data_IF_574869179244
#
_entry.id   IF_574869179244
#
_cell.length_a   1.000
_cell.length_b   1.000
_cell.length_c   1.000
_cell.angle_alpha   90.00
_cell.angle_beta   90.00
_cell.angle_gamma   90.00
#
_symmetry.space_group_name_H-M   'P 1'
#
loop_
_entity.id
_entity.type
_entity.pdbx_description
1 polymer ?
#
# COMPACT_ATOMS: atom_id res chain seq x y z
N UNK A 1 14.00 -8.12 -60.86
CA UNK A 1 12.08 -8.30 -60.10
C UNK A 1 12.22 -9.47 -59.00
N UNK A 2 12.67 -10.48 -58.83
CA UNK A 2 12.36 -11.45 -57.46
C UNK A 2 13.74 -10.59 -56.58
N UNK A 3 14.51 -10.78 -56.92
CA UNK A 3 15.69 -10.18 -55.42
C UNK A 3 15.10 -8.74 -54.56
N UNK A 4 14.48 -8.11 -55.56
CA UNK A 4 14.16 -6.89 -54.24
C UNK A 4 12.74 -7.35 -54.08
N UNK A 5 12.38 -8.26 -54.34
CA UNK A 5 10.95 -8.55 -53.52
C UNK A 5 11.52 -9.80 -52.42
N UNK A 6 11.84 -10.31 -52.57
CA UNK A 6 12.71 -10.95 -51.52
C UNK A 6 13.29 -10.19 -50.09
N UNK A 7 13.58 -8.86 -50.58
CA UNK A 7 14.39 -8.05 -49.86
C UNK A 7 13.16 -7.91 -48.78
N UNK A 8 12.40 -7.11 -49.61
CA UNK A 8 10.84 -6.67 -48.72
C UNK A 8 10.53 -7.09 -48.14
N UNK A 9 10.07 -8.38 -48.72
CA UNK A 9 9.16 -9.18 -47.73
C UNK A 9 10.52 -9.73 -45.96
N UNK A 10 11.84 -10.01 -46.24
CA UNK A 10 12.69 -10.20 -45.39
C UNK A 10 12.59 -8.61 -44.53
N UNK A 11 12.62 -7.49 -45.04
CA UNK A 11 12.52 -6.45 -44.11
C UNK A 11 10.90 -6.31 -43.28
N UNK A 12 10.14 -6.92 -44.04
CA UNK A 12 8.81 -6.93 -43.49
C UNK A 12 9.21 -7.92 -42.44
N UNK A 13 9.10 -9.16 -42.31
CA UNK A 13 9.59 -10.19 -41.04
C UNK A 13 9.95 -9.77 -40.36
N UNK A 14 11.78 -8.99 -40.42
CA UNK A 14 12.28 -8.04 -39.18
C UNK A 14 11.91 -7.16 -38.69
N UNK A 15 10.52 -6.36 -39.56
CA UNK A 15 9.64 -5.42 -38.73
C UNK A 15 8.50 -6.00 -37.65
N UNK A 16 7.98 -7.09 -37.99
CA UNK A 16 6.89 -7.70 -37.68
C UNK A 16 7.99 -8.80 -36.48
N UNK A 17 8.84 -9.01 -36.49
CA UNK A 17 9.73 -9.86 -35.38
C UNK A 17 9.89 -8.64 -34.28
N UNK A 18 10.33 -7.46 -34.80
CA UNK A 18 10.77 -6.13 -33.50
C UNK A 18 9.47 -5.73 -33.03
N UNK A 19 8.27 -5.55 -33.87
CA UNK A 19 6.92 -5.17 -32.89
C UNK A 19 6.52 -6.09 -32.27
N UNK A 20 6.82 -7.43 -32.45
CA UNK A 20 5.94 -8.73 -31.79
C UNK A 20 7.01 -8.71 -30.59
N UNK A 21 8.54 -8.52 -30.74
CA UNK A 21 9.03 -8.96 -29.61
C UNK A 21 8.89 -7.74 -28.60
N UNK A 22 8.69 -6.26 -28.71
CA UNK A 22 8.83 -5.08 -28.34
C UNK A 22 6.93 -5.78 -27.67
N UNK A 23 6.06 -5.96 -28.35
CA UNK A 23 4.83 -6.62 -27.58
C UNK A 23 5.08 -7.23 -26.54
N UNK A 24 5.68 -8.33 -27.00
CA UNK A 24 6.05 -9.33 -25.84
C UNK A 24 6.96 -8.25 -24.53
N UNK A 25 7.76 -8.39 -24.96
CA UNK A 25 8.08 -7.26 -23.61
C UNK A 25 7.56 -6.28 -22.55
N UNK A 26 6.94 -5.68 -23.37
CA UNK A 26 5.84 -5.34 -22.65
C UNK A 26 4.26 -5.87 -21.71
N UNK A 27 4.41 -6.64 -22.31
CA UNK A 27 3.17 -7.71 -22.15
C UNK A 27 3.43 -8.18 -20.63
N UNK A 28 5.05 -8.91 -21.20
CA UNK A 28 5.87 -9.64 -19.97
C UNK A 28 5.81 -8.60 -18.80
N UNK A 29 6.42 -7.23 -18.62
CA UNK A 29 6.92 -6.39 -18.32
C UNK A 29 5.58 -5.75 -16.87
N UNK A 30 4.41 -5.48 -17.73
CA UNK A 30 2.89 -4.93 -17.27
C UNK A 30 1.89 -5.97 -17.32
N UNK A 31 1.90 -7.11 -17.93
CA UNK A 31 0.56 -8.29 -17.97
C UNK A 31 0.58 -9.23 -17.53
N UNK A 32 1.42 -9.99 -18.02
CA UNK A 32 2.07 -11.58 -17.24
C UNK A 32 2.35 -11.30 -16.10
N UNK A 33 1.30 -12.15 -15.65
CA UNK A 33 1.55 -12.66 -14.10
C UNK A 33 2.16 -13.50 -13.81
N UNK A 34 3.54 -13.60 -12.65
CA UNK A 34 4.51 -14.26 -12.39
C UNK A 34 4.66 -14.43 -11.24
N UNK A 35 4.86 -15.41 -10.35
CA UNK A 35 5.09 -16.26 -9.09
C UNK A 35 6.68 -15.82 -9.29
N UNK A 36 7.00 -14.80 -8.10
CA UNK A 36 8.50 -15.42 -7.49
C UNK A 36 8.67 -16.13 -6.28
N UNK A 37 7.98 -16.41 -5.88
CA UNK A 37 7.87 -17.05 -4.64
C UNK A 37 6.70 -17.62 -3.96
N UNK A 38 7.06 -19.52 -3.48
CA UNK A 38 5.71 -19.74 -2.50
C UNK A 38 4.92 -18.45 -1.55
N UNK A 39 3.95 -18.45 -1.17
CA UNK A 39 3.54 -18.03 0.19
C UNK A 39 3.64 -19.19 0.81
N UNK A 40 4.31 -18.47 2.39
CA UNK A 40 4.25 -19.46 3.44
C UNK A 40 2.54 -19.01 4.38
N UNK A 41 1.65 -19.81 3.92
CA UNK A 41 0.80 -19.50 5.62
C UNK A 41 0.92 -20.07 6.46
N UNK A 42 1.39 -18.96 7.39
CA UNK A 42 1.05 -19.55 8.47
C UNK A 42 -0.52 -19.45 9.40
N UNK A 43 -1.36 -20.79 9.30
CA UNK A 43 -2.76 -21.09 9.76
C UNK A 43 -2.58 -21.23 11.53
N UNK A 44 -2.77 -19.70 11.69
CA UNK A 44 -2.91 -19.24 13.32
C UNK A 44 -4.62 -19.81 13.41
N UNK A 45 -3.95 -21.11 14.41
CA UNK A 45 -5.67 -21.62 14.73
C UNK A 45 -5.87 -20.67 15.66
N UNK A 46 -7.44 -19.76 15.47
CA UNK A 46 -8.06 -18.96 16.25
C UNK A 46 -8.63 -19.80 17.12
N UNK A 47 -7.94 -19.90 18.30
CA UNK A 47 -8.86 -20.50 19.59
C UNK A 47 -9.60 -19.55 19.98
N UNK A 48 -10.72 -20.63 20.07
CA UNK A 48 -12.67 -19.82 20.39
C UNK A 48 -12.44 -19.42 21.48
N UNK A 49 -11.82 -17.85 22.04
CA UNK A 49 -12.15 -18.05 23.44
C UNK A 49 -13.72 -16.57 23.12
N UNK A 50 -14.79 -17.06 23.98
CA UNK A 50 -15.81 -15.88 23.56
C UNK A 50 -15.47 -14.58 23.78
N UNK A 51 -14.91 -14.00 22.32
CA UNK A 51 -14.46 -12.24 22.23
C UNK A 51 -15.83 -11.78 22.94
N UNK A 52 -15.60 -10.84 23.88
CA UNK A 52 -16.89 -9.88 23.76
C UNK A 52 -16.93 -8.88 22.85
N UNK A 53 -17.28 -9.40 21.37
CA UNK A 53 -17.23 -8.08 20.24
C UNK A 53 -18.57 -6.77 20.13
N UNK A 54 -18.09 -6.03 20.22
CA UNK A 54 -18.90 -5.24 20.10
C UNK A 54 -18.75 -3.77 18.23
N UNK A 55 -19.43 -4.06 17.73
CA UNK A 55 -19.31 -3.25 16.21
C UNK A 55 -20.48 -2.54 15.91
N UNK A 56 -20.70 -1.01 15.25
CA UNK A 56 -20.96 -0.49 14.03
C UNK A 56 -20.65 -0.26 12.88
N UNK A 57 -21.25 0.69 12.25
CA UNK A 57 -20.85 0.90 10.64
C UNK A 57 -19.19 1.57 11.04
N UNK A 58 -19.20 1.69 11.78
CA UNK A 58 -17.59 2.64 12.22
C UNK A 58 -16.51 2.44 13.03
N UNK A 59 -17.26 1.64 14.21
CA UNK A 59 -16.40 1.08 15.23
C UNK A 59 -16.31 -0.62 15.43
N UNK A 60 -15.46 -1.21 15.47
CA UNK A 60 -15.11 -2.43 16.19
C UNK A 60 -14.06 -2.82 17.03
N UNK A 61 -14.59 -3.19 18.41
CA UNK A 61 -14.18 -3.42 19.40
C UNK A 61 -14.07 -5.39 20.30
N UNK A 62 -12.88 -5.96 20.37
CA UNK A 62 -12.76 -7.27 20.72
C UNK A 62 -11.71 -7.12 22.19
N UNK A 63 -11.54 -8.19 21.95
CA UNK A 63 -10.33 -8.40 23.43
C UNK A 63 -8.71 -8.10 23.20
N UNK A 64 -9.05 -8.31 21.70
CA UNK A 64 -7.37 -8.04 20.85
C UNK A 64 -7.03 -6.77 20.53
N UNK A 65 -8.17 -6.09 19.81
CA UNK A 65 -7.94 -4.47 19.20
C UNK A 65 -9.21 -3.80 19.19
N UNK A 66 -9.12 -2.36 18.89
CA UNK A 66 -10.33 -2.07 18.73
C UNK A 66 -9.78 -1.01 17.38
N UNK A 67 -11.16 -0.56 16.87
CA UNK A 67 -11.13 0.52 15.38
C UNK A 67 -11.91 1.23 15.73
N UNK A 68 -11.82 2.95 15.55
CA UNK A 68 -12.58 3.36 15.18
C UNK A 68 -12.69 4.09 14.03
N UNK A 69 -13.26 4.57 13.17
CA UNK A 69 -12.99 5.07 11.79
C UNK A 69 -14.09 6.25 11.94
N UNK A 70 -13.10 7.63 11.56
CA UNK A 70 -14.13 8.99 10.93
C UNK A 70 -13.74 8.96 9.60
N UNK A 71 -15.16 9.71 9.42
CA UNK A 71 -14.90 10.46 7.72
C UNK A 71 -14.94 11.86 8.37
N UNK A 72 -13.96 12.50 7.32
CA UNK A 72 -14.09 13.84 7.82
C UNK A 72 -13.69 14.86 6.65
N UNK A 73 -14.42 16.04 6.42
CA UNK A 73 -14.14 17.03 5.24
C UNK A 73 -13.68 18.06 5.74
N UNK A 74 -13.12 18.83 4.82
CA UNK A 74 -12.45 19.99 5.05
C UNK A 74 -12.22 21.09 4.11
N UNK A 75 -12.30 22.07 3.70
CA UNK A 75 -12.47 23.23 2.15
C UNK A 75 -14.16 23.07 2.03
N UNK A 76 -14.00 23.78 1.00
CA UNK A 76 -15.23 23.89 0.27
C UNK A 76 -15.40 23.79 -1.35
N UNK A 77 -16.43 23.38 -2.18
CA UNK A 77 -16.17 23.62 -3.46
C UNK A 77 -15.19 23.02 -4.36
N UNK A 78 -14.33 23.60 -4.90
CA UNK A 78 -13.28 22.49 -5.60
C UNK A 78 -12.17 22.73 -4.69
N UNK A 79 -11.72 23.02 -3.48
CA UNK A 79 -10.91 22.78 -2.72
C UNK A 79 -11.69 21.91 -1.25
N UNK A 80 -12.94 21.12 -1.71
CA UNK A 80 -13.19 20.22 -0.66
C UNK A 80 -12.25 19.12 -0.89
N UNK A 81 -11.88 18.52 0.38
CA UNK A 81 -11.09 16.85 0.53
C UNK A 81 -11.94 16.51 1.93
N UNK A 82 -12.57 15.18 1.42
CA UNK A 82 -12.40 13.60 2.05
C UNK A 82 -12.29 12.91 2.36
N UNK A 83 -11.37 12.73 3.99
CA UNK A 83 -10.94 11.82 3.87
C UNK A 83 -10.97 10.87 4.93
N UNK A 84 -10.94 9.42 5.52
CA UNK A 84 -11.04 8.62 6.58
C UNK A 84 -9.73 7.94 7.23
N UNK A 85 -10.46 8.55 8.76
CA UNK A 85 -9.41 8.15 9.78
C UNK A 85 -9.61 7.14 10.40
N UNK A 86 -8.41 5.97 10.69
CA UNK A 86 -9.17 4.63 11.29
C UNK A 86 -8.03 4.66 12.41
N UNK A 87 -8.68 4.97 13.49
CA UNK A 87 -7.38 4.85 14.88
C UNK A 87 -7.80 3.51 15.44
N UNK A 88 -6.21 2.88 15.89
CA UNK A 88 -6.71 1.15 15.64
C UNK A 88 -5.44 1.43 16.82
N UNK A 89 -6.11 0.36 18.21
CA UNK A 89 -5.35 -0.08 19.53
C UNK A 89 -5.39 -1.21 19.13
N UNK A 90 -3.96 -2.07 19.37
CA UNK A 90 -3.77 -3.59 19.42
C UNK A 90 -2.97 -3.82 21.20
N UNK A 91 -3.68 -4.64 21.17
CA UNK A 91 -2.52 -5.58 22.69
C UNK A 91 -1.69 -6.15 22.28
N UNK A 92 -1.43 -6.81 20.91
CA UNK A 92 -0.08 -7.58 20.09
C UNK A 92 -0.12 -7.04 18.87
N UNK A 93 1.06 -6.41 18.14
CA UNK A 93 1.58 -6.00 16.47
C UNK A 93 0.98 -7.31 15.99
N UNK A 94 1.18 -8.45 16.26
CA UNK A 94 0.90 -9.82 15.40
C UNK A 94 -0.81 -9.72 14.79
N UNK A 95 -1.29 -8.95 15.68
CA UNK A 95 -2.95 -8.35 15.00
C UNK A 95 -3.09 -7.64 13.54
N UNK A 96 -1.71 -6.70 13.12
CA UNK A 96 -1.81 -6.15 12.21
C UNK A 96 -1.06 -7.18 11.15
N UNK A 97 -1.69 -8.10 10.22
CA UNK A 97 -1.15 -8.43 8.98
C UNK A 97 -1.30 -7.59 7.64
N UNK A 98 -0.06 -8.58 7.00
CA UNK A 98 -0.35 -8.51 5.25
C UNK A 98 -0.86 -9.45 4.57
N UNK A 99 -1.67 -9.71 3.60
CA UNK A 99 -1.89 -10.81 2.57
C UNK A 99 -1.53 -10.19 1.04
N UNK A 100 -1.43 -11.49 0.19
CA UNK A 100 -0.99 -10.98 -1.21
C UNK A 100 -2.05 -11.37 -2.09
N UNK A 101 -2.55 -10.25 -3.32
CA UNK A 101 -3.33 -10.85 -4.07
C UNK A 101 -3.30 -12.39 -4.38
N UNK A 102 -4.52 -12.56 -4.37
CA UNK A 102 -4.32 -14.29 -4.88
C UNK A 102 -3.54 -15.15 -4.11
N UNK A 103 -3.08 -14.68 -2.53
CA UNK A 103 -2.13 -15.26 -1.71
C UNK A 103 -1.43 -15.68 -3.07
N UNK A 104 -0.37 -15.25 -3.66
CA UNK A 104 0.75 -15.44 -4.40
C UNK A 104 1.28 -14.06 -4.34
N UNK A 105 2.92 -14.32 -4.23
CA UNK A 105 3.52 -13.62 -4.18
C UNK A 105 4.07 -13.48 -5.60
N UNK A 106 4.31 -12.13 -6.39
CA UNK A 106 5.24 -12.42 -7.44
C UNK A 106 4.66 -10.99 -8.37
N UNK A 107 5.02 -10.85 -9.39
CA UNK A 107 5.03 -9.60 -10.76
C UNK A 107 3.32 -9.48 -11.20
N UNK A 108 3.01 -8.30 -11.11
CA UNK A 108 1.71 -8.11 -12.12
C UNK A 108 0.06 -8.78 -11.60
N UNK A 109 0.13 -9.64 -10.11
CA UNK A 109 -0.62 -10.02 -9.45
C UNK A 109 -1.54 -9.82 -8.80
N UNK A 110 -2.73 -9.03 -9.34
CA UNK A 110 -3.40 -7.74 -8.05
C UNK A 110 -5.19 -8.42 -7.84
N UNK A 111 -5.81 -8.12 -7.36
CA UNK A 111 -6.84 -7.93 -6.95
C UNK A 111 -7.63 -7.38 -6.30
N UNK A 112 -8.72 -6.87 -5.76
CA UNK A 112 -9.56 -5.59 -5.26
C UNK A 112 -8.53 -5.84 -3.85
N UNK A 113 -8.68 -4.18 -2.70
CA UNK A 113 -8.23 -4.46 -1.27
C UNK A 113 -9.53 -5.58 -0.84
N UNK A 114 -10.98 -5.07 -1.37
CA UNK A 114 -12.32 -6.01 -0.81
C UNK A 114 -12.43 -7.15 -1.15
N UNK A 115 -11.68 -8.18 -1.92
CA UNK A 115 -11.34 -9.25 -2.05
C UNK A 115 -10.85 -9.71 -1.52
N UNK A 116 -9.26 -8.97 -1.36
CA UNK A 116 -8.20 -10.04 -0.83
C UNK A 116 -8.54 -10.04 1.17
N UNK A 117 -9.28 -8.30 1.15
CA UNK A 117 -9.76 -8.59 2.65
C UNK A 117 -10.94 -9.83 3.03
N UNK A 118 -11.45 -9.74 2.24
CA UNK A 118 -12.38 -10.71 2.16
C UNK A 118 -12.09 -12.26 2.20
N UNK A 119 -11.07 -12.42 1.54
CA UNK A 119 -10.78 -13.90 1.83
C UNK A 119 -9.63 -14.25 2.73
N UNK A 120 -9.85 -13.09 3.42
CA UNK A 120 -8.67 -13.23 4.71
C UNK A 120 -9.34 -12.91 6.19
N UNK A 121 -10.71 -13.07 5.89
CA UNK A 121 -11.24 -12.76 6.48
C UNK A 121 -11.68 -11.07 7.61
N UNK A 122 -10.68 -10.39 7.26
CA UNK A 122 -10.70 -9.05 7.54
C UNK A 122 -11.75 -8.29 7.93
N UNK A 123 -11.26 -7.92 9.15
CA UNK A 123 -12.45 -6.59 9.93
C UNK A 123 -12.27 -5.15 9.71
N UNK A 124 -10.76 -5.11 9.32
CA UNK A 124 -9.95 -3.80 8.79
C UNK A 124 -9.07 -4.16 7.45
N UNK A 125 -9.03 -3.16 6.31
CA UNK A 125 -8.10 -3.22 5.91
C UNK A 125 -7.83 -2.17 5.10
N UNK A 126 -6.45 -1.66 4.61
CA UNK A 126 -6.04 -1.00 3.63
C UNK A 126 -5.37 -1.63 2.38
N UNK A 127 -5.33 -0.79 1.20
CA UNK A 127 -3.85 -1.28 0.30
C UNK A 127 -2.58 -1.03 0.90
N UNK A 128 -2.11 -1.78 0.47
CA UNK A 128 -0.67 -2.02 0.83
C UNK A 128 0.05 -1.08 -0.13
N UNK A 129 1.28 -1.59 -0.53
CA UNK A 129 2.20 -0.80 -1.28
C UNK A 129 2.52 -1.55 -2.55
N UNK A 130 3.66 -1.02 -3.55
CA UNK A 130 3.34 -1.12 -5.29
C UNK A 130 4.34 -2.72 -5.43
N UNK A 131 4.75 -3.52 -4.33
CA UNK A 131 6.17 -4.00 -4.97
C UNK A 131 5.68 -5.23 -6.46
N UNK A 132 4.40 -5.52 -6.83
CA UNK A 132 4.07 -6.19 -7.87
C UNK A 132 4.37 -5.65 -8.58
N UNK A 133 4.49 -4.12 -9.14
CA UNK A 133 4.87 -3.56 -10.58
C UNK A 133 6.73 -3.14 -9.96
N UNK A 134 7.47 -3.31 -9.08
CA UNK A 134 8.51 -3.24 -9.02
C UNK A 134 9.14 -4.41 -9.19
N UNK A 135 11.04 -4.07 -9.09
CA UNK A 135 11.52 -5.27 -8.92
C UNK A 135 12.30 -4.76 -7.65
N UNK A 136 12.40 -3.57 -7.63
CA UNK A 136 13.09 -3.33 -5.83
C UNK A 136 11.90 -3.28 -4.73
N UNK A 137 12.58 -3.21 -3.62
CA UNK A 137 12.47 -3.49 -2.17
C UNK A 137 12.89 -4.13 -1.03
N UNK A 138 12.86 -4.07 -0.28
CA UNK A 138 13.05 -5.04 1.06
C UNK A 138 11.59 -5.73 1.45
N UNK A 139 11.07 -6.83 0.84
CA UNK A 139 9.51 -7.35 1.29
C UNK A 139 9.89 -8.37 2.55
N UNK A 140 9.73 -8.05 3.50
CA UNK A 140 9.00 -8.73 4.21
C UNK A 140 7.50 -8.96 4.76
N UNK A 141 7.28 -9.82 5.02
CA UNK A 141 5.16 -9.70 5.09
C UNK A 141 5.06 -10.92 6.46
N UNK A 142 4.51 -10.94 7.49
CA UNK A 142 4.37 -11.59 8.63
C UNK A 142 5.56 -12.46 8.96
N UNK A 143 6.50 -12.05 9.27
CA UNK A 143 7.91 -12.27 9.28
C UNK A 143 8.58 -13.06 8.60
N UNK A 144 8.02 -13.34 7.12
CA UNK A 144 9.01 -13.72 6.11
C UNK A 144 9.00 -13.04 4.82
N UNK A 145 10.46 -13.70 4.59
CA UNK A 145 11.55 -12.20 3.88
C UNK A 145 10.57 -13.00 2.03
N UNK A 146 10.57 -12.03 1.47
CA UNK A 146 9.92 -12.21 -0.02
C UNK A 146 10.82 -11.57 -0.93
N UNK A 147 11.56 -10.54 -1.31
CA UNK A 147 12.51 -9.89 -1.60
C UNK A 147 13.14 -8.98 -0.79
N UNK A 148 14.77 -9.24 -1.07
CA UNK A 148 16.18 -8.50 -0.93
C UNK A 148 16.09 -7.53 -1.91
N UNK A 149 16.26 -6.46 -2.01
CA UNK A 149 16.16 -5.55 -2.79
C UNK A 149 16.51 -3.94 -2.54
N UNK A 150 17.45 -3.76 -2.17
CA UNK A 150 17.13 -2.76 -1.03
C UNK A 150 17.01 -1.42 -2.30
N UNK A 151 15.87 -0.04 -2.14
CA UNK A 151 15.91 0.67 -2.79
C UNK A 151 16.46 2.67 -2.43
N UNK A 152 15.12 2.46 -1.71
CA UNK A 152 14.89 3.52 -0.86
C UNK A 152 14.07 3.67 0.48
N UNK A 153 13.64 4.40 1.63
CA UNK A 153 13.19 4.25 2.64
C UNK A 153 12.05 3.79 2.36
N UNK A 154 11.88 2.64 3.28
CA UNK A 154 11.16 1.49 3.84
C UNK A 154 10.34 2.26 5.29
N UNK A 155 9.45 1.61 5.57
CA UNK A 155 8.25 1.33 6.36
C UNK A 155 8.85 -0.25 7.43
N UNK A 156 9.21 -0.49 9.00
CA UNK A 156 8.97 -1.37 9.48
C UNK A 156 8.23 -1.40 10.17
N UNK A 157 7.55 -2.36 10.43
CA UNK A 157 6.78 -3.06 12.04
C UNK A 157 7.57 -3.94 12.59
N UNK A 158 7.45 -3.39 13.97
CA UNK A 158 8.26 -4.63 14.88
C UNK A 158 7.67 -5.32 15.72
N UNK A 159 7.97 -6.01 16.39
CA UNK A 159 7.41 -6.95 17.44
C UNK A 159 6.67 -6.34 18.55
N UNK A 160 7.27 -5.49 19.10
CA UNK A 160 7.16 -5.02 20.22
C UNK A 160 6.50 -4.03 20.15
N UNK A 161 5.54 -3.78 18.91
CA UNK A 161 4.58 -2.86 18.84
C UNK A 161 4.63 -1.36 18.10
N UNK A 162 5.88 -1.48 17.68
CA UNK A 162 6.49 0.17 16.90
C UNK A 162 6.49 -0.52 15.60
N UNK A 163 6.60 1.12 14.83
CA UNK A 163 6.89 1.14 13.81
C UNK A 163 8.04 2.24 13.56
N UNK A 164 9.08 1.58 12.50
CA UNK A 164 10.07 3.03 12.11
C UNK A 164 10.62 2.89 10.90
N UNK A 165 10.92 4.09 10.26
CA UNK A 165 11.25 4.32 9.13
C UNK A 165 12.80 4.39 8.65
N UNK A 166 13.09 3.47 7.96
CA UNK A 166 14.95 2.73 7.72
C UNK A 166 15.11 3.02 6.33
N UNK A 167 16.37 3.51 6.10
CA UNK A 167 16.82 3.34 4.85
C UNK A 167 17.23 1.98 4.71
N UNK A 168 16.80 1.42 3.37
CA UNK A 168 16.74 0.24 2.79
C UNK A 168 18.32 0.31 2.50
N UNK A 169 18.81 1.67 2.10
CA UNK A 169 20.43 0.82 1.50
C UNK A 169 20.81 0.59 2.42
N UNK A 170 21.20 0.98 3.95
CA UNK A 170 22.19 1.16 4.93
C UNK A 170 21.95 -0.08 5.65
N UNK A 171 20.88 -0.85 5.43
CA UNK A 171 20.54 -2.56 5.72
C UNK A 171 20.08 -3.60 5.08
N UNK A 172 20.11 -4.73 6.14
CA UNK A 172 19.63 -5.52 4.83
C UNK A 172 18.77 -6.43 5.62
N UNK A 173 17.91 -7.36 4.97
CA UNK A 173 16.38 -8.31 5.38
C UNK A 173 17.22 -9.00 6.75
N UNK A 174 18.33 -9.72 6.79
CA UNK A 174 18.47 -10.17 7.91
C UNK A 174 18.76 -9.71 8.82
N UNK A 175 19.24 -8.69 9.42
CA UNK A 175 19.47 -7.42 10.54
C UNK A 175 17.67 -6.56 10.86
N UNK A 176 16.90 -6.63 9.70
CA UNK A 176 15.83 -6.75 10.58
C UNK A 176 15.03 -7.62 10.78
N UNK A 177 15.06 -8.89 10.65
CA UNK A 177 14.35 -10.21 10.75
C UNK A 177 15.25 -10.42 12.45
N UNK A 178 16.36 -9.75 12.81
CA UNK A 178 16.97 -10.25 13.80
C UNK A 178 16.60 -8.91 14.86
N UNK A 179 16.06 -8.01 14.40
CA UNK A 179 15.57 -6.75 15.08
C UNK A 179 14.41 -6.91 15.80
N UNK A 180 12.98 -8.26 15.13
CA UNK A 180 12.07 -8.51 15.04
C UNK A 180 10.70 -7.80 14.28
N UNK A 181 11.36 -7.65 13.37
CA UNK A 181 10.79 -7.21 11.86
C UNK A 181 9.45 -8.04 11.65
N UNK A 182 8.47 -7.98 11.67
CA UNK A 182 7.33 -8.77 11.02
C UNK A 182 6.71 -8.35 9.80
N UNK A 183 6.85 -6.89 9.42
CA UNK A 183 6.38 -6.05 8.11
C UNK A 183 7.35 -5.25 7.69
N UNK A 184 7.12 -5.31 6.68
CA UNK A 184 8.16 -4.12 5.57
C UNK A 184 7.19 -3.20 4.61
N UNK A 185 6.92 -2.04 4.45
CA UNK A 185 6.11 -1.42 2.98
C UNK A 185 7.49 -0.40 2.68
N UNK A 186 7.62 -0.74 0.94
CA UNK A 186 8.94 -0.01 0.22
C UNK A 186 8.23 0.78 -0.62
N UNK A 187 7.58 2.24 -0.46
CA UNK A 187 6.61 2.86 -1.18
C UNK A 187 6.91 4.25 -0.75
N UNK A 188 6.48 5.09 0.17
CA UNK A 188 7.15 6.35 0.68
C UNK A 188 6.62 7.45 0.18
N UNK A 189 7.04 8.66 0.51
CA UNK A 189 8.03 8.59 1.40
C UNK A 189 7.92 8.83 2.53
N UNK A 190 8.70 8.76 3.81
CA UNK A 190 8.13 9.09 5.06
C UNK A 190 7.52 10.60 5.05
N UNK A 191 6.89 10.73 6.07
CA UNK A 191 5.54 12.04 6.08
C UNK A 191 5.65 12.84 7.36
N UNK A 192 6.64 12.29 8.16
CA UNK A 192 7.09 12.98 9.70
C UNK A 192 8.54 12.85 9.82
N UNK A 193 9.14 14.06 10.35
CA UNK A 193 10.63 13.86 10.80
C UNK A 193 10.49 14.39 12.23
N UNK A 194 11.31 13.17 13.21
CA UNK A 194 10.42 13.28 14.49
C UNK A 194 9.44 13.93 15.44
N UNK A 195 8.39 13.68 14.79
CA UNK A 195 6.97 13.63 14.67
C UNK A 195 6.36 15.17 14.66
N UNK A 196 7.22 15.85 13.48
CA UNK A 196 7.34 16.95 12.73
C UNK A 196 6.83 16.67 11.00
N UNK A 197 5.95 17.58 10.49
CA UNK A 197 5.82 17.22 9.29
C UNK A 197 6.63 17.62 8.49
N UNK A 198 6.94 16.81 6.84
CA UNK A 198 8.38 17.37 6.15
C UNK A 198 7.21 18.10 5.18
N UNK A 199 7.72 19.18 4.69
CA UNK A 199 6.98 20.24 3.97
C UNK A 199 7.75 20.10 2.80
N UNK A 200 8.69 19.24 2.32
CA UNK A 200 9.51 19.83 0.99
C UNK A 200 9.82 18.38 0.51
N UNK A 201 9.22 17.99 -0.30
CA UNK A 201 9.55 16.67 -1.13
C UNK A 201 9.96 16.87 -2.76
N UNK A 202 10.72 17.86 -2.51
CA UNK A 202 11.18 18.00 -3.94
C UNK A 202 12.30 17.33 -4.68
N UNK A 203 12.76 16.34 -3.60
CA UNK A 203 13.66 15.59 -3.97
C UNK A 203 13.72 13.77 -3.81
N UNK A 204 12.02 13.67 -3.25
CA UNK A 204 11.83 12.41 -3.34
C UNK A 204 11.51 11.77 -4.37
N UNK A 205 12.05 10.56 -5.12
CA UNK A 205 11.63 9.92 -5.77
C UNK A 205 10.80 8.41 -5.55
N UNK A 206 9.51 8.44 -6.20
CA UNK A 206 8.96 7.33 -5.50
C UNK A 206 9.25 6.13 -6.89
N UNK A 207 9.36 7.09 -8.17
CA UNK A 207 8.86 5.53 -8.95
C UNK A 207 10.08 6.23 -10.58
N UNK A 208 11.24 5.79 -10.72
CA UNK A 208 11.62 5.59 -11.77
C UNK A 208 11.04 5.34 -12.93
N UNK A 209 9.91 4.70 -13.09
CA UNK A 209 9.37 4.50 -14.29
C UNK A 209 8.30 5.59 -14.86
N UNK A 210 7.83 6.01 -13.41
CA UNK A 210 6.04 7.13 -14.08
C UNK A 210 6.54 8.36 -13.54
N UNK A 211 7.71 9.24 -13.16
CA UNK A 211 8.03 9.74 -12.82
C UNK A 211 7.04 10.60 -11.07
N UNK A 212 7.21 11.88 -10.94
CA UNK A 212 6.90 12.16 -9.50
C UNK A 212 5.70 12.83 -9.80
N UNK A 213 4.54 12.69 -10.87
CA UNK A 213 3.33 13.09 -10.85
C UNK A 213 2.67 13.12 -9.82
N UNK A 214 2.52 12.14 -9.43
CA UNK A 214 1.49 11.96 -8.13
C UNK A 214 2.35 12.64 -6.41
N UNK A 215 3.54 12.84 -6.63
CA UNK A 215 4.06 13.70 -5.57
C UNK A 215 3.38 15.01 -5.45
N UNK A 216 3.33 16.01 -6.54
CA UNK A 216 3.48 17.06 -7.12
C UNK A 216 2.17 17.72 -6.53
N UNK A 217 1.25 16.67 -6.71
CA UNK A 217 -0.15 17.25 -7.11
C UNK A 217 -0.99 16.62 -5.83
N UNK A 218 -2.34 16.93 -5.79
CA UNK A 218 -3.23 16.61 -4.93
C UNK A 218 -4.04 15.06 -5.37
N UNK A 219 -4.00 14.67 -4.78
CA UNK A 219 -4.21 12.95 -5.36
C UNK A 219 -4.71 12.36 -4.06
N UNK A 220 -5.70 10.98 -3.91
CA UNK A 220 -5.78 10.07 -2.88
C UNK A 220 -4.53 9.75 -2.64
N UNK A 221 -4.57 9.74 -1.47
CA UNK A 221 -3.84 8.71 -0.43
C UNK A 221 -3.78 7.78 0.29
N UNK A 222 -2.99 7.33 1.09
CA UNK A 222 -3.12 6.08 1.92
C UNK A 222 -1.50 6.30 2.62
N UNK A 223 -2.40 6.36 4.06
CA UNK A 223 -1.10 6.12 4.73
C UNK A 223 -1.06 5.93 6.08
N UNK A 224 0.14 5.38 7.15
CA UNK A 224 -0.12 5.00 8.23
C UNK A 224 0.86 5.69 9.42
N UNK A 225 0.49 5.95 10.32
CA UNK A 225 1.17 6.82 11.06
C UNK A 225 1.22 5.73 12.73
N UNK A 226 2.33 6.13 13.52
CA UNK A 226 1.80 5.48 15.17
C UNK A 226 1.70 7.12 15.67
N UNK A 227 1.23 6.72 16.94
CA UNK A 227 1.10 7.64 18.18
C UNK A 227 2.00 6.86 18.94
N UNK A 228 2.13 6.05 19.50
CA UNK A 228 2.63 5.33 20.46
C UNK A 228 2.62 3.78 20.09
N UNK A 229 3.42 3.13 20.43
CA UNK A 229 3.68 1.49 20.80
C UNK A 229 2.57 0.88 20.67
N UNK A 230 1.66 0.16 19.86
CA UNK A 230 0.21 -0.67 19.81
C UNK A 230 -0.62 0.42 19.25
N UNK A 231 -0.59 1.92 19.16
CA UNK A 231 -1.63 2.94 18.93
C UNK A 231 -1.23 3.35 17.42
N UNK A 232 -2.21 3.20 16.62
CA UNK A 232 -2.02 3.78 15.08
C UNK A 232 -2.79 3.95 14.33
N UNK A 233 -2.48 4.98 13.17
CA UNK A 233 -3.62 5.64 12.92
C UNK A 233 -3.90 4.90 11.26
N UNK A 234 -4.48 4.89 10.63
CA UNK A 234 -4.65 4.90 8.96
C UNK A 234 -5.50 5.84 8.35
N UNK A 235 -4.68 6.44 7.29
CA UNK A 235 -5.59 7.24 7.11
C UNK A 235 -5.71 7.14 5.17
N UNK A 236 -6.90 7.03 4.60
CA UNK A 236 -6.98 6.83 3.43
C UNK A 236 -8.06 8.15 2.71
N UNK A 237 -7.01 8.93 2.07
CA UNK A 237 -8.02 10.13 1.31
C UNK A 237 -8.58 10.00 0.05
N UNK A 238 -9.99 10.50 0.12
CA UNK A 238 -10.19 10.38 -1.49
C UNK A 238 -9.38 11.51 -2.74
N UNK A 239 -10.25 11.64 -3.70
CA UNK A 239 -9.69 12.33 -4.27
C UNK A 239 -9.74 12.20 -5.55
N UNK A 240 -9.72 13.04 -6.97
CA UNK A 240 -9.90 13.12 -8.22
C UNK A 240 -11.52 13.08 -8.63
N UNK A 241 -12.43 13.39 -7.42
CA UNK A 241 -13.67 13.85 -7.64
C UNK A 241 -14.29 15.18 -6.85
N UNK A 242 -14.60 16.27 -8.58
CA UNK A 242 -15.12 17.29 -7.94
C UNK A 242 -15.82 17.67 -7.53
N UNK A 243 -15.68 18.73 -6.81
CA UNK A 243 -16.79 18.99 -5.96
C UNK A 243 -17.64 17.74 -4.31
N UNK A 244 -16.50 16.86 -4.31
CA UNK A 244 -16.09 16.00 -3.26
C UNK A 244 -15.40 15.45 -2.27
N UNK A 245 -14.12 15.67 -3.40
CA UNK A 245 -12.62 15.34 -2.89
C UNK A 245 -11.45 15.93 -4.14
N UNK A 246 -10.61 16.73 -3.81
CA UNK A 246 -9.39 16.58 -4.78
C UNK A 246 -8.61 16.33 -4.36
N UNK A 247 -8.49 15.64 -3.02
CA UNK A 247 -7.38 15.05 -2.89
C UNK A 247 -6.31 15.78 -1.93
N UNK A 248 -5.16 15.08 -1.45
CA UNK A 248 -3.94 15.77 -0.96
C UNK A 248 -2.76 16.26 -1.12
N UNK A 249 -2.14 16.99 -1.38
CA UNK A 249 -0.99 17.02 -1.85
C UNK A 249 -0.26 16.64 -0.43
N UNK A 250 1.66 16.20 -0.54
CA UNK A 250 1.79 15.19 0.02
C UNK A 250 2.27 16.33 1.62
N UNK A 251 2.79 17.22 1.43
CA UNK A 251 2.43 18.41 2.37
C UNK A 251 1.27 18.42 3.40
N UNK A 252 0.01 18.29 2.61
CA UNK A 252 -1.22 18.65 3.71
C UNK A 252 -1.33 16.58 3.92
N UNK A 253 -0.62 15.85 3.53
CA UNK A 253 -1.18 14.68 4.11
C UNK A 253 -0.05 14.67 5.46
N UNK A 254 1.67 14.98 5.18
CA UNK A 254 2.04 15.02 6.36
C UNK A 254 1.57 15.71 7.49
N UNK A 255 1.29 17.26 7.33
CA UNK A 255 0.44 17.96 8.13
C UNK A 255 -0.57 16.93 9.02
N UNK A 256 -1.60 16.55 8.19
CA UNK A 256 -2.41 15.58 8.73
C UNK A 256 -1.59 15.05 9.92
N UNK A 257 -0.75 14.11 9.49
CA UNK A 257 -0.31 13.31 10.56
C UNK A 257 0.54 13.84 11.56
N UNK A 258 0.50 15.17 11.65
CA UNK A 258 1.30 15.56 12.70
C UNK A 258 0.39 16.13 13.68
N UNK A 259 -1.23 16.61 13.06
CA UNK A 259 -2.03 17.03 13.82
C UNK A 259 -2.98 16.02 14.44
N UNK A 260 -2.66 14.93 13.88
CA UNK A 260 -2.93 13.64 14.65
C UNK A 260 -2.29 12.89 15.76
N UNK A 261 -1.25 13.76 15.96
CA UNK A 261 -0.28 13.35 16.91
C UNK A 261 0.58 11.99 16.72
N UNK A 262 0.44 12.25 15.83
CA UNK A 262 1.55 10.85 14.76
C UNK A 262 3.55 11.29 15.30
N UNK A 263 4.06 10.10 16.26
CA UNK A 263 5.69 9.96 16.14
C UNK A 263 5.80 10.07 14.62
N UNK A 264 5.75 8.80 13.76
CA UNK A 264 5.66 8.28 12.71
C UNK A 264 4.91 8.25 11.78
N UNK A 265 5.16 8.72 10.34
CA UNK A 265 4.08 8.11 9.52
C UNK A 265 4.95 8.41 8.00
N UNK A 266 3.72 7.83 7.48
CA UNK A 266 4.61 6.54 6.29
C UNK A 266 3.56 6.81 5.32
N UNK A 267 4.00 7.29 3.81
CA UNK A 267 2.87 7.09 2.39
C UNK A 267 3.26 5.71 1.88
N UNK A 268 2.04 5.30 1.73
CA UNK A 268 1.81 4.46 0.47
C UNK A 268 1.11 4.58 -0.73
N UNK A 269 1.06 3.39 -1.43
CA UNK A 269 0.13 3.50 -2.96
C UNK A 269 -0.64 4.78 -2.95
N UNK A 270 -1.34 5.28 -3.27
CA UNK A 270 -2.34 6.26 -3.11
C UNK A 270 -2.75 6.13 -4.70
N UNK A 271 -3.57 7.44 -5.04
CA UNK A 271 -4.16 7.15 -6.39
C UNK A 271 -5.96 6.31 -6.40
N UNK A 272 -5.60 5.52 -7.15
CA UNK A 272 -6.93 4.38 -7.47
C UNK A 272 -6.58 3.51 -6.73
N UNK A 273 -5.41 3.23 -6.26
CA UNK A 273 -5.46 2.11 -4.94
C UNK A 273 -5.88 2.57 -3.45
N UNK A 274 -5.98 3.57 -3.28
CA UNK A 274 -6.56 4.35 -1.91
C UNK A 274 -7.65 3.51 -1.77
N UNK A 275 -7.79 2.83 -1.39
CA UNK A 275 -8.81 1.83 -0.38
C UNK A 275 -9.34 1.63 1.15
N UNK A 276 -10.26 1.82 1.66
CA UNK A 276 -10.44 1.41 3.02
C UNK A 276 -11.45 0.08 3.00
N UNK A 277 -11.26 -1.05 3.65
CA UNK A 277 -11.96 -1.60 3.73
C UNK A 277 -12.49 -1.84 5.21
N UNK A 278 -13.92 -2.04 5.93
CA UNK A 278 -14.36 -2.33 7.07
C UNK A 278 -15.39 -2.68 6.95
N UNK A 279 -16.08 -3.95 8.10
CA UNK A 279 -16.88 -5.16 8.18
C UNK A 279 -17.64 -5.10 7.13
N UNK A 280 -16.98 -5.60 6.18
CA UNK A 280 -17.53 -6.39 4.89
C UNK A 280 -17.89 -4.81 3.30
N UNK A 281 -17.65 -3.49 3.72
CA UNK A 281 -17.64 -3.02 2.32
C UNK A 281 -16.44 -2.10 2.82
N UNK A 282 -16.16 -1.08 1.50
CA UNK A 282 -15.56 0.03 1.38
C UNK A 282 -16.06 1.15 1.78
N UNK A 283 -15.56 1.77 2.60
CA UNK A 283 -15.70 2.95 3.36
C UNK A 283 -15.73 4.15 3.16
N UNK A 284 -14.68 4.41 1.70
CA UNK A 284 -14.09 5.38 0.75
C UNK A 284 -14.82 5.13 -0.47
N UNK A 285 -14.65 6.51 -1.67
CA UNK A 285 -14.72 6.54 -2.98
C UNK A 285 -13.58 6.45 -3.60
N UNK A 286 -12.90 5.14 -4.02
CA UNK A 286 -11.78 4.39 -4.67
C UNK A 286 -11.43 4.97 -5.81
N UNK A 287 -10.72 6.20 -6.02
CA UNK A 287 -10.30 7.34 -7.34
C UNK A 287 -11.61 7.61 -8.02
N UNK A 288 -11.93 8.24 -7.05
CA UNK A 288 -13.08 9.10 -7.39
C UNK A 288 -14.27 8.64 -8.39
N UNK A 289 -14.63 7.36 -8.49
CA UNK A 289 -15.44 6.80 -9.37
C UNK A 289 -15.72 5.31 -8.68
N UNK A 290 -15.87 5.34 -7.56
CA UNK A 290 -17.08 4.32 -6.49
C UNK A 290 -16.28 2.78 -6.95
N UNK A 291 -15.15 2.99 -7.70
CA UNK A 291 -14.12 1.76 -7.98
C UNK A 291 -13.38 1.13 -7.59
N UNK A 292 -12.73 0.07 -7.08
CA UNK A 292 -11.46 -0.17 -6.50
C UNK A 292 -10.31 -0.58 -7.50
N UNK A 293 -9.17 0.12 -8.06
CA UNK A 293 -8.16 -0.43 -8.25
C UNK A 293 -7.53 -1.96 -7.77
N UNK A 294 -7.31 -2.24 -8.48
CA UNK A 294 -6.51 -3.94 -8.23
C UNK A 294 -4.93 -3.87 -7.35
N UNK A 295 -4.69 -4.08 -6.79
CA UNK A 295 -3.40 -3.90 -5.50
C UNK A 295 -2.85 -5.25 -5.50
N UNK A 296 -1.53 -5.37 -5.14
CA UNK A 296 -1.16 -6.43 -5.31
C UNK A 296 -1.02 -6.71 -3.60
N UNK A 297 -0.91 -6.14 -2.56
CA UNK A 297 -1.42 -6.72 -1.28
C UNK A 297 -1.98 -5.88 -0.72
N UNK A 298 -2.63 -6.02 0.85
CA UNK A 298 -3.04 -4.98 1.86
C UNK A 298 -2.42 -5.69 3.12
N UNK A 299 -3.00 -4.39 3.96
CA UNK A 299 -2.41 -4.66 5.55
C UNK A 299 -3.58 -4.39 5.93
N UNK A 300 -4.00 -5.74 6.84
CA UNK A 300 -5.43 -5.59 7.29
C UNK A 300 -5.12 -6.59 8.71
N UNK A 301 -6.29 -6.82 9.82
CA UNK A 301 -6.95 -7.07 11.06
C UNK A 301 -7.95 -7.94 10.94
N UNK A 302 -7.66 -8.73 11.31
CA UNK A 302 -9.09 -10.04 11.78
C UNK A 302 -9.25 -10.88 13.00
#
# INVERSE_FOLDING_TARGET
MIKRRNKIIIFTALIVILISSLLYSLAYRYLIERDEKAVTNSISSSSTAKNNVTYDDWNYSCNNFSINIEKKETGDGDNKITYYVAHLNVKDISSIKSAFAQNRFGRNITETTSNIASSNNAIFAINGDYYGFREDGIIIRNGTLYRDAPARNGLAFFNDGTINIYDETATNSNDLLAQGVTNTFSFGPSLLDNGKAITNFDNVKIDSNFGNRNIDNSNPRTGIGMISPNNFVFVVVDGRDNGYSRGMTLNEFSQLFEDLGCTYAYNLDGGGSSTMYFNGRVVNNPGGKDSERKVSDIIYIN
#
